data_IF_346967277975
#
_entry.id   IF_346967277975
#
_cell.length_a   1.000
_cell.length_b   1.000
_cell.length_c   1.000
_cell.angle_alpha   90.00
_cell.angle_beta   90.00
_cell.angle_gamma   90.00
#
_symmetry.space_group_name_H-M   'P 1'
#
loop_
_entity.id
_entity.type
_entity.pdbx_description
1 polymer ?
#
# COMPACT_ATOMS: atom_id res chain seq x y z
N UNK A 1 -7.33 12.29 14.11
CA UNK A 1 -7.29 10.45 15.28
C UNK A 1 -5.99 11.32 16.24
N UNK A 2 -6.47 10.59 17.42
CA UNK A 2 -4.92 10.91 18.62
C UNK A 2 -3.89 9.49 18.37
N UNK A 3 -3.16 9.97 18.06
CA UNK A 3 -2.17 8.51 17.57
C UNK A 3 -1.85 8.12 18.45
N UNK A 4 -2.10 6.35 19.02
CA UNK A 4 -2.25 5.45 20.24
C UNK A 4 -0.41 4.79 19.85
N UNK A 5 -0.10 4.47 21.07
CA UNK A 5 0.88 3.55 20.99
C UNK A 5 0.65 2.09 20.14
N UNK A 6 -0.14 1.79 19.79
CA UNK A 6 -0.50 0.51 18.97
C UNK A 6 -0.12 1.16 17.00
N UNK A 7 -0.15 2.32 17.06
CA UNK A 7 -0.33 2.79 15.62
C UNK A 7 1.70 2.80 15.58
N UNK A 8 2.14 2.23 16.32
CA UNK A 8 3.65 2.33 16.42
C UNK A 8 4.25 1.24 17.37
N UNK A 9 3.84 0.09 16.68
CA UNK A 9 4.26 -1.46 17.81
C UNK A 9 5.60 -1.94 17.13
N UNK A 10 5.64 -2.22 18.28
CA UNK A 10 6.93 -3.13 17.36
C UNK A 10 7.19 -4.83 17.89
N UNK A 11 7.37 -5.86 17.03
CA UNK A 11 7.42 -6.78 16.69
C UNK A 11 8.55 -7.41 18.31
N UNK A 12 8.12 -8.73 19.06
CA UNK A 12 8.78 -8.66 19.87
C UNK A 12 10.13 -9.67 19.88
N UNK A 13 10.21 -10.14 18.81
CA UNK A 13 11.31 -10.66 18.44
C UNK A 13 11.59 -10.72 16.64
N UNK A 14 12.81 -11.70 16.13
CA UNK A 14 13.04 -12.00 14.89
C UNK A 14 12.83 -12.84 14.35
N UNK A 15 11.79 -13.42 14.80
CA UNK A 15 10.86 -15.06 14.39
C UNK A 15 9.72 -14.12 13.81
N UNK A 16 9.39 -13.21 15.05
CA UNK A 16 8.26 -12.35 15.00
C UNK A 16 8.15 -11.29 13.09
N UNK A 17 9.11 -10.57 13.34
CA UNK A 17 10.18 -9.76 12.09
C UNK A 17 9.66 -10.56 11.18
N UNK A 18 10.58 -11.98 11.09
CA UNK A 18 10.62 -12.71 9.58
C UNK A 18 9.16 -13.06 9.07
N UNK A 19 8.55 -13.74 10.18
CA UNK A 19 7.32 -14.20 9.30
C UNK A 19 6.14 -13.06 9.24
N UNK A 20 6.29 -11.99 9.71
CA UNK A 20 4.86 -10.20 9.29
C UNK A 20 5.69 -10.67 7.59
N UNK A 21 7.01 -10.20 7.70
CA UNK A 21 7.68 -9.92 5.99
C UNK A 21 7.26 -11.07 5.26
N UNK A 22 7.27 -12.07 5.53
CA UNK A 22 6.87 -13.14 4.89
C UNK A 22 5.70 -13.33 4.33
N UNK A 23 4.50 -12.99 5.66
CA UNK A 23 3.44 -12.87 5.48
C UNK A 23 2.64 -11.81 4.43
N UNK A 24 3.66 -10.55 4.59
CA UNK A 24 3.00 -9.33 3.93
C UNK A 24 3.39 -9.66 2.66
N UNK A 25 4.52 -9.82 2.11
CA UNK A 25 5.24 -10.02 0.78
C UNK A 25 3.85 -10.94 0.14
N UNK A 26 3.68 -12.31 0.97
CA UNK A 26 3.21 -13.13 0.52
C UNK A 26 1.48 -12.70 -0.29
N UNK A 27 0.57 -12.39 0.89
CA UNK A 27 -0.69 -11.72 1.08
C UNK A 27 -0.79 -10.66 -0.39
N UNK A 28 0.48 -9.39 -0.30
CA UNK A 28 0.26 -8.29 -1.36
C UNK A 28 0.30 -9.15 -2.94
N UNK A 29 0.98 -10.36 -3.31
CA UNK A 29 1.21 -10.85 -4.21
C UNK A 29 -0.27 -11.74 -5.05
N UNK A 30 -0.36 -12.35 -4.14
CA UNK A 30 -1.47 -12.92 -3.96
C UNK A 30 -2.75 -11.86 -4.18
N UNK A 31 -2.93 -11.26 -3.44
CA UNK A 31 -3.84 -9.65 -3.73
C UNK A 31 -3.88 -9.51 -5.35
N UNK A 32 -2.46 -9.12 -5.97
CA UNK A 32 -2.49 -8.42 -6.94
C UNK A 32 -2.83 -9.57 -8.17
N UNK A 33 -3.11 -11.01 -7.85
CA UNK A 33 -3.53 -12.27 -9.11
C UNK A 33 -5.08 -12.33 -8.69
N UNK A 34 -5.34 -12.48 -7.55
CA UNK A 34 -6.60 -12.09 -7.40
C UNK A 34 -7.28 -10.74 -7.66
N UNK A 35 -7.26 -9.53 -7.52
CA UNK A 35 -7.50 -8.34 -8.17
C UNK A 35 -7.89 -8.23 -9.70
N UNK A 36 -6.86 -9.20 -10.20
CA UNK A 36 -6.58 -9.64 -11.88
C UNK A 36 -8.31 -10.05 -12.20
N UNK A 37 -7.70 -11.60 -11.38
CA UNK A 37 -8.40 -12.39 -12.06
C UNK A 37 -10.53 -12.30 -11.82
N UNK A 38 -10.59 -11.56 -10.61
CA UNK A 38 -11.89 -10.94 -9.95
C UNK A 38 -12.86 -9.55 -10.78
N UNK A 39 -11.55 -9.51 -11.76
CA UNK A 39 -11.87 -8.10 -12.71
C UNK A 39 -11.99 -6.66 -11.91
N UNK A 40 -11.63 -6.97 -10.54
CA UNK A 40 -11.79 -5.23 -9.58
C UNK A 40 -11.27 -4.33 -9.65
N UNK A 41 -9.72 -5.11 -10.96
CA UNK A 41 -9.36 -3.51 -11.76
C UNK A 41 -9.13 -3.94 -13.54
N UNK A 42 -9.55 -3.61 -14.06
CA UNK A 42 -9.16 -3.69 -16.17
C UNK A 42 -8.21 -3.56 -15.91
N UNK A 43 -7.84 -3.94 -17.46
CA UNK A 43 -6.26 -4.07 -18.00
C UNK A 43 -5.54 -3.11 -17.99
N UNK A 44 -5.83 -1.60 -17.94
CA UNK A 44 -5.11 -0.42 -17.41
C UNK A 44 -4.67 -0.19 -15.90
N UNK A 45 -6.31 -0.06 -15.37
CA UNK A 45 -6.07 -0.41 -13.47
C UNK A 45 -4.54 -1.12 -13.14
N UNK A 46 -4.97 -2.47 -13.33
CA UNK A 46 -4.35 -3.35 -13.03
C UNK A 46 -2.91 -3.49 -13.06
N UNK A 47 -2.20 -3.17 -14.17
CA UNK A 47 -1.03 -2.62 -14.05
C UNK A 47 -0.09 -1.49 -13.58
N UNK A 48 -1.09 -0.50 -13.03
CA UNK A 48 -0.72 0.58 -11.92
C UNK A 48 -0.56 0.08 -10.62
N UNK A 49 -2.01 -0.63 -10.88
CA UNK A 49 -2.17 -1.33 -9.24
C UNK A 49 -0.93 -1.97 -8.78
N UNK A 50 -0.50 -3.03 -9.87
CA UNK A 50 0.78 -4.25 -9.46
C UNK A 50 1.86 -3.10 -8.96
N UNK A 51 2.39 -1.89 -10.13
CA UNK A 51 3.60 -0.82 -9.86
C UNK A 51 3.60 -0.56 -8.39
N UNK A 52 2.43 -0.49 -8.00
CA UNK A 52 2.26 0.69 -6.40
C UNK A 52 2.28 -0.76 -5.55
N UNK A 53 1.67 -2.03 -5.66
CA UNK A 53 1.98 -2.68 -4.85
C UNK A 53 3.82 -3.18 -4.59
N UNK A 54 4.09 -3.36 -5.70
CA UNK A 54 5.84 -3.76 -5.91
C UNK A 54 6.46 -2.56 -5.31
N UNK A 55 6.46 -1.35 -5.64
CA UNK A 55 6.81 -0.37 -5.08
C UNK A 55 6.83 -0.28 -3.09
N UNK A 56 5.41 -0.06 -2.59
CA UNK A 56 5.08 -0.73 -1.48
C UNK A 56 6.36 -2.07 -1.11
N UNK A 57 5.80 -3.49 -1.38
CA UNK A 57 7.02 -4.09 -1.28
C UNK A 57 8.40 -4.27 -1.17
N UNK A 58 8.48 -3.13 -2.38
CA UNK A 58 10.09 -2.89 -2.15
C UNK A 58 10.75 -1.70 -1.22
N UNK A 59 9.53 -1.42 -0.58
CA UNK A 59 9.98 -0.14 0.73
C UNK A 59 9.71 -1.26 1.96
N UNK A 60 9.05 -2.40 2.02
CA UNK A 60 9.13 -3.64 3.22
C UNK A 60 10.49 -3.94 2.82
N UNK A 61 10.54 -4.93 2.05
CA UNK A 61 12.01 -5.37 1.85
C UNK A 61 13.64 -4.82 2.18
N UNK A 62 13.16 -3.16 2.14
CA UNK A 62 14.40 -2.86 2.46
C UNK A 62 14.06 -2.00 3.75
N UNK A 63 12.88 -2.27 4.30
CA UNK A 63 13.08 -2.16 6.06
C UNK A 63 13.89 -3.69 6.54
N UNK A 64 13.00 -4.67 5.92
CA UNK A 64 14.03 -5.69 6.25
C UNK A 64 15.29 -5.88 6.08
N UNK A 65 15.94 -5.59 5.43
CA UNK A 65 17.20 -5.64 5.19
C UNK A 65 17.85 -4.77 6.50
N UNK A 66 17.50 -3.75 6.43
CA UNK A 66 17.25 -2.41 7.58
C UNK A 66 17.30 -2.95 8.74
N UNK A 67 16.24 -3.42 9.49
CA UNK A 67 16.00 -3.77 11.02
C UNK A 67 16.46 -4.92 11.18
N UNK A 68 16.78 -6.09 10.53
CA UNK A 68 16.86 -7.39 10.88
C UNK A 68 18.07 -7.40 11.81
N UNK A 69 19.10 -6.93 11.50
CA UNK A 69 20.25 -7.23 12.34
C UNK A 69 20.54 -6.29 13.29
N UNK A 70 19.76 -4.91 13.20
CA UNK A 70 19.62 -3.83 14.39
C UNK A 70 18.91 -4.45 15.61
N UNK A 71 19.98 -4.27 16.42
CA UNK A 71 19.30 -4.33 18.19
C UNK A 71 19.28 -3.14 18.57
N UNK A 72 19.30 -2.18 18.35
CA UNK A 72 18.68 -1.04 18.96
C UNK A 72 17.41 -0.43 18.57
N UNK A 73 17.67 -0.23 17.02
CA UNK A 73 16.23 0.31 16.11
C UNK A 73 15.22 -0.95 15.67
N UNK A 74 13.97 -0.57 15.87
CA UNK A 74 12.84 -1.34 15.20
C UNK A 74 11.90 -0.67 14.32
N UNK A 75 11.64 -1.59 13.17
CA UNK A 75 10.55 -1.17 12.37
C UNK A 75 9.27 -1.12 13.65
N UNK A 76 8.26 -0.09 13.12
CA UNK A 76 6.99 0.24 13.99
C UNK A 76 6.27 -0.11 12.69
N UNK A 77 5.03 -0.93 13.39
CA UNK A 77 3.63 -1.37 12.45
C UNK A 77 2.84 -0.72 12.81
N UNK A 78 1.71 -0.60 12.39
CA UNK A 78 0.29 -0.46 12.89
C UNK A 78 -0.07 -1.45 12.83
N UNK A 79 -0.39 -1.54 14.31
CA UNK A 79 -1.08 -2.96 14.33
C UNK A 79 -2.77 -2.18 14.88
N UNK A 80 -3.25 -1.05 14.43
CA UNK A 80 -4.64 -1.04 14.03
C UNK A 80 -5.16 -0.50 13.72
N UNK A 81 -6.16 -1.43 12.90
CA UNK A 81 -6.78 -1.60 11.56
C UNK A 81 -6.34 -1.01 9.91
N UNK A 82 -4.88 -2.10 10.56
CA UNK A 82 -3.92 -1.49 9.02
C UNK A 82 -3.16 -2.59 9.04
N UNK A 83 -2.19 -3.40 9.76
CA UNK A 83 -1.16 -4.08 9.07
C UNK A 83 -0.26 -4.17 7.98
N UNK A 84 0.20 -2.77 8.16
CA UNK A 84 1.18 -2.05 7.12
C UNK A 84 2.29 -1.70 8.31
N UNK A 85 3.56 -1.44 7.84
CA UNK A 85 4.39 -0.21 8.60
C UNK A 85 3.45 1.31 8.83
N UNK A 86 4.30 1.84 9.62
CA UNK A 86 3.85 2.93 10.39
C UNK A 86 4.90 3.79 9.17
N UNK A 87 3.53 4.67 8.54
CA UNK A 87 4.14 6.23 7.82
C UNK A 87 6.05 6.55 8.02
N UNK A 88 5.95 7.12 9.28
CA UNK A 88 7.40 7.31 9.46
C UNK A 88 8.61 6.38 8.64
N UNK A 89 8.73 5.45 8.98
CA UNK A 89 9.10 4.25 8.62
C UNK A 89 9.71 4.49 6.93
N UNK A 90 9.05 4.78 6.56
CA UNK A 90 9.04 5.17 4.87
C UNK A 90 10.17 6.41 4.66
N UNK A 91 9.38 7.54 5.68
CA UNK A 91 10.00 8.58 5.88
C UNK A 91 11.62 8.63 6.20
N UNK A 92 12.18 7.32 7.06
CA UNK A 92 13.13 7.12 7.53
C UNK A 92 14.21 6.61 6.97
N UNK A 93 13.78 5.54 5.96
CA UNK A 93 13.99 5.27 4.69
C UNK A 93 15.05 5.94 3.92
N UNK A 94 13.82 7.13 3.61
CA UNK A 94 13.88 7.66 2.59
C UNK A 94 15.16 8.70 2.67
N UNK A 95 15.14 9.25 4.23
CA UNK A 95 16.18 10.17 4.91
C UNK A 95 17.61 9.51 4.84
N UNK A 96 17.45 8.45 5.37
CA UNK A 96 18.70 7.58 5.53
C UNK A 96 19.75 7.40 3.72
N UNK A 97 18.64 6.71 3.19
CA UNK A 97 19.53 6.85 1.70
C UNK A 97 20.00 7.60 1.17
N UNK A 98 19.46 8.89 1.39
CA UNK A 98 20.17 10.22 1.32
C UNK A 98 21.37 10.31 1.35
N UNK A 99 22.03 9.49 2.84
CA UNK A 99 23.07 9.78 3.12
C UNK A 99 24.28 8.46 2.82
N UNK A 100 23.74 8.08 1.67
CA UNK A 100 24.24 6.29 1.48
C UNK A 100 25.96 6.31 0.96
N UNK A 101 26.16 7.52 0.50
CA UNK A 101 27.90 7.75 0.07
C UNK A 101 28.71 7.81 1.07
N UNK A 102 27.83 8.50 2.66
CA UNK A 102 28.58 9.23 3.33
C UNK A 102 28.76 7.50 3.95
N UNK A 103 27.85 6.94 4.62
CA UNK A 103 28.16 6.16 5.35
C UNK A 103 28.64 4.42 4.30
N UNK A 104 28.41 4.22 3.53
CA UNK A 104 29.36 3.29 2.39
C UNK A 104 30.93 3.27 2.93
N UNK A 105 31.25 4.84 2.55
CA UNK A 105 32.38 5.32 2.79
C UNK A 105 33.31 4.81 3.98
N UNK A 106 32.75 4.85 5.61
CA UNK A 106 32.91 4.25 6.61
C UNK A 106 33.31 2.84 7.10
N UNK A 107 32.49 2.21 5.87
CA UNK A 107 32.20 0.35 6.39
C UNK A 107 33.28 -0.31 5.53
N UNK A 108 33.58 -1.16 6.31
CA UNK A 108 34.36 -1.87 6.35
C UNK A 108 33.97 -2.45 4.55
N UNK A 109 34.74 -2.66 3.50
CA UNK A 109 34.73 -3.04 2.28
C UNK A 109 34.04 -4.61 2.18
N UNK A 110 33.17 -4.79 2.01
CA UNK A 110 32.16 -6.00 1.56
C UNK A 110 32.92 -7.65 1.51
N UNK A 111 34.16 -7.50 0.51
CA UNK A 111 34.80 -9.30 -0.08
C UNK A 111 35.81 -8.78 1.80
N UNK A 112 36.09 -8.06 2.18
CA UNK A 112 36.71 -8.51 4.02
C UNK A 112 36.33 -8.93 4.60
N UNK A 113 34.41 -8.48 4.68
CA UNK A 113 33.70 -9.12 5.40
C UNK A 113 33.13 -10.47 5.19
N UNK A 114 33.29 -10.70 4.10
CA UNK A 114 32.84 -12.39 3.41
C UNK A 114 34.01 -13.45 3.47
N UNK A 115 35.02 -12.72 3.86
CA UNK A 115 36.80 -13.81 4.01
C UNK A 115 36.43 -13.91 5.47
N UNK A 116 36.43 -13.27 6.02
CA UNK A 116 36.03 -13.09 7.40
C UNK A 116 34.96 -13.94 8.18
N UNK A 117 33.46 -14.48 7.28
CA UNK A 117 32.83 -15.30 7.81
C UNK A 117 33.24 -16.72 7.43
N UNK A 118 33.80 -16.27 5.76
CA UNK A 118 33.92 -17.95 5.36
C UNK A 118 35.24 -18.47 6.47
N UNK A 119 36.44 -17.79 6.85
CA UNK A 119 37.10 -18.30 8.05
C UNK A 119 36.61 -18.64 9.28
N UNK A 120 35.47 -17.83 9.65
CA UNK A 120 34.83 -17.77 10.64
C UNK A 120 34.13 -19.05 10.76
N UNK A 121 33.37 -19.13 9.89
CA UNK A 121 32.59 -20.25 9.90
C UNK A 121 33.22 -21.64 9.05
N UNK A 122 33.96 -22.09 8.12
CA UNK A 122 34.27 -23.00 7.55
C UNK A 122 35.83 -23.23 8.74
N UNK A 123 36.23 -22.52 8.44
CA UNK A 123 37.89 -22.54 9.57
C UNK A 123 37.53 -23.05 11.31
N UNK A 124 36.89 -21.95 11.66
CA UNK A 124 36.83 -22.15 13.03
C UNK A 124 35.57 -22.62 13.42
N UNK A 125 34.38 -23.18 12.66
CA UNK A 125 33.52 -23.34 13.15
C UNK A 125 32.34 -22.95 14.32
N UNK A 126 32.60 -21.68 13.90
CA UNK A 126 32.05 -20.93 15.23
C UNK A 126 31.07 -19.96 14.32
N UNK A 127 29.66 -19.76 15.20
CA UNK A 127 28.61 -18.33 14.62
C UNK A 127 29.14 -17.08 14.62
N UNK A 128 28.83 -16.56 13.45
CA UNK A 128 29.09 -15.17 13.46
C UNK A 128 28.56 -13.99 13.94
N UNK A 129 29.07 -13.34 14.94
CA UNK A 129 28.90 -12.68 16.30
C UNK A 129 27.45 -11.18 15.48
N UNK A 130 26.91 -10.57 16.49
CA UNK A 130 25.90 -10.26 15.88
C UNK A 130 26.08 -9.17 15.13
N UNK A 131 26.74 -8.22 15.84
CA UNK A 131 27.51 -6.73 15.12
C UNK A 131 28.33 -6.79 14.03
N UNK A 132 28.59 -8.16 13.61
CA UNK A 132 29.19 -8.29 12.48
C UNK A 132 28.07 -8.65 10.91
N UNK A 133 26.96 -9.52 11.58
CA UNK A 133 25.80 -9.83 10.58
C UNK A 133 25.13 -8.46 10.69
N UNK A 134 25.08 -7.22 11.94
CA UNK A 134 24.91 -5.45 11.42
C UNK A 134 25.59 -5.09 10.06
N UNK A 135 27.00 -4.93 10.32
CA UNK A 135 27.49 -4.67 9.18
C UNK A 135 27.28 -5.21 8.10
N UNK A 136 26.97 -6.17 7.70
CA UNK A 136 27.31 -6.51 6.17
C UNK A 136 25.69 -6.68 6.10
N UNK A 137 25.00 -6.85 7.32
CA UNK A 137 23.24 -5.73 6.47
C UNK A 137 22.97 -4.94 6.57
N UNK A 138 24.01 -3.73 6.51
CA UNK A 138 24.14 -2.30 6.71
C UNK A 138 24.67 -2.35 5.19
N UNK A 139 26.11 -2.59 4.88
CA UNK A 139 26.48 -2.90 3.06
C UNK A 139 25.70 -3.01 2.17
N UNK A 140 24.75 -4.21 2.43
CA UNK A 140 23.89 -4.59 1.34
C UNK A 140 22.55 -3.79 1.33
N UNK A 141 22.00 -2.75 2.84
CA UNK A 141 21.23 -2.10 2.67
C UNK A 141 21.45 -0.75 1.94
N UNK A 142 22.56 -0.18 2.04
CA UNK A 142 22.95 0.76 1.17
C UNK A 142 23.83 0.90 -0.11
N UNK A 143 23.97 -0.64 -0.51
CA UNK A 143 24.43 -0.71 -1.68
C UNK A 143 23.41 -1.16 -2.58
N UNK A 144 22.42 -1.89 -2.20
CA UNK A 144 21.53 -2.64 -2.84
C UNK A 144 19.84 -1.80 -3.31
N UNK A 145 19.69 -0.78 -2.38
CA UNK A 145 18.77 -0.24 -2.05
C UNK A 145 19.06 1.11 -2.95
N UNK A 146 17.25 1.67 -3.34
CA UNK A 146 17.17 2.41 -4.62
C UNK A 146 16.53 3.81 -3.74
N UNK A 147 17.25 4.65 -3.96
CA UNK A 147 16.11 5.99 -3.10
C UNK A 147 14.74 5.96 -3.71
N UNK A 148 15.05 6.22 -4.86
CA UNK A 148 14.04 6.79 -5.96
C UNK A 148 12.87 5.66 -6.00
N UNK A 149 13.11 4.20 -5.27
CA UNK A 149 11.60 3.15 -5.36
C UNK A 149 11.25 3.38 -3.72
N UNK A 150 11.69 4.17 -2.96
CA UNK A 150 10.87 4.11 -1.58
C UNK A 150 9.41 5.18 -2.02
N UNK A 151 8.44 4.25 -1.48
CA UNK A 151 7.20 4.37 -1.79
C UNK A 151 7.45 5.70 -0.35
N UNK A 152 6.67 7.38 -1.34
CA UNK A 152 6.36 8.18 -0.73
C UNK A 152 4.69 8.17 -0.34
N UNK A 153 4.46 8.92 0.65
CA UNK A 153 3.55 9.22 1.08
C UNK A 153 2.13 9.79 -0.02
N UNK A 154 2.76 10.14 -1.14
CA UNK A 154 2.42 10.63 -2.52
C UNK A 154 3.15 9.93 -3.39
N UNK A 155 2.66 9.54 -4.49
CA UNK A 155 3.16 8.44 -5.96
C UNK A 155 2.45 8.58 -6.76
N UNK A 156 2.68 9.70 -7.64
CA UNK A 156 2.17 10.14 -9.32
C UNK A 156 2.70 8.73 -10.24
N UNK A 157 1.83 8.65 -10.72
CA UNK A 157 1.09 7.65 -12.04
C UNK A 157 1.62 8.58 -13.34
N UNK A 158 1.31 7.83 -14.14
CA UNK A 158 1.33 8.40 -15.58
C UNK A 158 0.19 8.69 -16.18
N UNK A 159 -0.09 9.77 -16.89
CA UNK A 159 -1.29 9.97 -17.56
C UNK A 159 -1.21 9.58 -19.31
N UNK A 160 -2.23 8.47 -19.46
CA UNK A 160 -2.18 7.31 -20.41
C UNK A 160 -3.37 8.06 -21.21
N UNK A 161 -3.26 8.08 -22.59
CA UNK A 161 -4.23 8.79 -23.69
C UNK A 161 -5.11 7.12 -23.87
N UNK A 162 -6.43 6.75 -23.61
CA UNK A 162 -7.00 5.55 -24.06
C UNK A 162 -7.06 5.45 -25.30
N UNK A 163 -6.81 4.74 -26.01
CA UNK A 163 -6.99 4.14 -27.27
C UNK A 163 -8.62 3.60 -27.29
N UNK A 164 -9.49 4.18 -27.89
CA UNK A 164 -10.74 2.97 -28.44
C UNK A 164 -12.14 2.81 -27.10
N UNK A 165 -11.71 3.62 -26.75
CA UNK A 165 -12.63 4.01 -24.95
C UNK A 165 -13.54 5.20 -25.77
N UNK A 166 -14.95 5.16 -25.64
CA UNK A 166 -15.60 6.31 -26.28
C UNK A 166 -16.21 7.16 -25.38
N UNK A 167 -16.22 7.30 -23.96
CA UNK A 167 -16.39 7.93 -22.54
C UNK A 167 -15.49 8.63 -22.51
N UNK A 168 -14.07 7.79 -22.06
CA UNK A 168 -13.09 8.93 -21.59
C UNK A 168 -11.85 8.96 -22.25
N UNK A 169 -11.10 10.22 -22.66
CA UNK A 169 -9.70 10.25 -23.77
C UNK A 169 -8.99 9.83 -23.04
N UNK A 170 -8.68 9.71 -21.55
CA UNK A 170 -7.28 9.60 -20.72
C UNK A 170 -7.68 9.07 -19.33
N UNK A 171 -6.66 8.46 -18.53
CA UNK A 171 -6.79 7.80 -17.28
C UNK A 171 -5.19 8.62 -16.71
N UNK A 172 -5.60 9.13 -15.39
CA UNK A 172 -4.02 9.80 -14.63
C UNK A 172 -4.35 8.45 -13.21
N UNK A 173 -3.54 7.67 -12.75
CA UNK A 173 -3.30 7.00 -11.38
C UNK A 173 -2.55 8.04 -10.89
N UNK A 174 -2.81 7.34 -9.18
CA UNK A 174 -1.79 7.91 -8.28
C UNK A 174 -2.01 7.20 -6.76
N UNK A 175 -1.04 6.78 -5.92
CA UNK A 175 -0.76 6.18 -4.98
C UNK A 175 -0.85 7.14 -4.07
N UNK A 176 -1.56 6.86 -2.65
CA UNK A 176 -0.90 7.60 -1.42
C UNK A 176 -0.86 6.83 -0.09
N UNK A 177 0.13 7.25 0.83
CA UNK A 177 -0.08 6.49 2.44
C UNK A 177 -0.46 7.32 2.99
N UNK A 178 -1.58 6.52 3.62
CA UNK A 178 -2.67 7.63 4.03
C UNK A 178 -1.86 7.48 6.19
N UNK A 179 -1.21 8.59 6.73
CA UNK A 179 -1.31 8.73 8.02
C UNK A 179 -1.98 8.63 8.79
N UNK A 180 -3.27 7.97 8.92
CA UNK A 180 -3.96 8.20 10.04
C UNK A 180 -4.27 6.69 9.69
N UNK A 181 -4.44 5.95 8.63
CA UNK A 181 -4.76 4.85 8.73
C UNK A 181 -3.33 3.58 8.63
N UNK A 182 -2.44 4.72 8.30
CA UNK A 182 -1.22 3.94 7.74
C UNK A 182 -1.25 2.63 6.70
N UNK A 183 -1.68 3.01 5.85
CA UNK A 183 -2.01 2.35 4.88
C UNK A 183 -2.09 2.79 3.49
N UNK A 184 -1.53 2.05 2.39
CA UNK A 184 -1.66 2.25 0.64
C UNK A 184 -3.59 2.72 0.21
N UNK A 185 -3.23 3.41 -0.42
CA UNK A 185 -4.75 3.60 -1.27
C UNK A 185 -4.25 3.80 -2.98
N UNK A 186 -4.84 3.32 -4.10
CA UNK A 186 -4.66 3.43 -5.44
C UNK A 186 -5.89 4.45 -5.56
N UNK A 187 -5.83 5.35 -6.73
CA UNK A 187 -6.68 6.18 -6.93
C UNK A 187 -6.40 5.83 -8.79
N UNK A 188 -7.84 6.34 -9.20
CA UNK A 188 -7.55 6.64 -10.48
C UNK A 188 -8.84 7.47 -11.05
N UNK A 189 -8.25 8.35 -12.09
CA UNK A 189 -9.05 9.19 -12.54
C UNK A 189 -8.84 9.42 -14.26
N UNK A 190 -10.24 9.15 -14.64
CA UNK A 190 -10.94 9.22 -16.28
C UNK A 190 -11.83 10.39 -16.49
N UNK A 191 -10.77 10.90 -17.33
CA UNK A 191 -11.02 12.81 -18.04
C UNK A 191 -11.30 12.61 -19.20
N UNK A 192 -12.38 13.67 -19.87
CA UNK A 192 -11.94 14.66 -20.85
C UNK A 192 -11.04 15.38 -21.05
N UNK A 193 -10.59 16.34 -21.94
CA UNK A 193 -9.72 17.51 -22.35
C UNK A 193 -10.33 18.52 -22.99
N UNK A 194 -10.32 19.44 -22.55
CA UNK A 194 -10.49 20.81 -23.69
C UNK A 194 -9.14 21.33 -24.11
N UNK A 195 -9.13 20.59 -25.17
CA UNK A 195 -8.00 21.02 -26.02
C UNK A 195 -7.04 20.08 -26.94
N UNK A 196 -5.87 20.05 -27.49
CA UNK A 196 -5.44 19.43 -28.37
C UNK A 196 -4.24 18.20 -27.27
N UNK A 197 -3.72 18.39 -26.52
CA UNK A 197 -3.52 17.22 -25.39
C UNK A 197 -3.28 17.49 -23.85
N UNK A 198 -3.89 16.63 -22.98
CA UNK A 198 -3.53 16.94 -21.65
C UNK A 198 -2.55 16.76 -21.39
N UNK A 199 -1.22 16.30 -21.90
CA UNK A 199 0.37 15.92 -21.56
C UNK A 199 0.83 17.31 -21.43
N UNK A 200 0.13 18.41 -22.41
CA UNK A 200 1.16 19.55 -21.77
C UNK A 200 0.19 20.53 -20.58
N UNK A 201 -0.61 19.83 -20.27
CA UNK A 201 -0.85 20.38 -19.10
C UNK A 201 -0.92 19.27 -17.76
N UNK A 202 0.51 18.62 -17.91
CA UNK A 202 0.45 17.42 -17.29
C UNK A 202 1.02 17.88 -15.53
N UNK A 203 1.88 18.84 -15.87
CA UNK A 203 2.18 19.49 -14.42
C UNK A 203 1.22 19.84 -13.50
N UNK A 204 -0.03 20.83 -13.96
CA UNK A 204 -0.66 21.07 -13.38
C UNK A 204 -1.78 19.90 -12.85
N UNK A 205 -1.79 18.77 -13.59
CA UNK A 205 -2.96 18.26 -13.16
C UNK A 205 -2.29 17.42 -12.10
N UNK A 206 -0.69 16.91 -12.09
CA UNK A 206 -0.13 16.57 -10.42
C UNK A 206 0.10 16.97 -10.12
N UNK A 207 -0.10 18.66 -9.73
CA UNK A 207 -0.08 19.43 -8.42
C UNK A 207 -1.01 19.33 -8.18
N UNK A 208 -2.65 19.68 -9.03
CA UNK A 208 -4.32 19.47 -8.50
C UNK A 208 -4.12 18.30 -7.41
N UNK A 209 -3.58 16.83 -8.46
CA UNK A 209 -4.16 15.91 -8.01
C UNK A 209 -3.10 15.76 -6.26
N UNK A 210 -1.83 15.96 -6.42
CA UNK A 210 -1.28 16.29 -5.29
C UNK A 210 -1.47 16.96 -3.94
N UNK A 211 -2.67 18.15 -4.35
CA UNK A 211 -2.78 18.89 -3.17
C UNK A 211 -4.52 18.67 -3.17
N UNK A 212 -5.23 17.62 -3.49
CA UNK A 212 -6.43 17.44 -3.28
C UNK A 212 -6.60 16.27 -2.94
N UNK A 213 -5.27 15.07 -3.40
CA UNK A 213 -6.22 13.81 -2.97
C UNK A 213 -4.76 12.87 -2.45
N UNK A 214 -3.99 13.53 -1.66
CA UNK A 214 -2.98 13.11 -0.58
C UNK A 214 -3.01 12.20 0.50
N UNK A 215 -4.77 12.18 0.79
CA UNK A 215 -5.28 11.40 2.39
C UNK A 215 -6.46 10.94 1.77
N UNK A 216 -6.61 10.29 2.79
CA UNK A 216 -8.23 10.00 2.52
C UNK A 216 -9.08 10.47 2.75
N UNK A 217 -10.24 11.13 2.79
CA UNK A 217 -11.31 11.92 2.76
C UNK A 217 -12.89 11.35 1.78
N UNK A 218 -13.79 12.16 1.94
CA UNK A 218 -14.82 11.88 1.09
C UNK A 218 -14.31 12.03 -0.23
N UNK A 219 -15.11 11.04 -1.75
CA UNK A 219 -14.73 10.67 -2.94
C UNK A 219 -15.18 11.89 -3.16
N UNK A 220 -16.51 12.46 -3.00
CA UNK A 220 -17.13 13.01 -3.80
C UNK A 220 -16.64 14.72 -3.80
N UNK A 221 -16.30 15.10 -2.23
CA UNK A 221 -15.17 16.45 -2.13
C UNK A 221 -13.99 16.51 -2.66
N UNK A 222 -13.32 14.93 -2.83
CA UNK A 222 -11.64 14.96 -3.54
C UNK A 222 -12.35 15.27 -4.86
N UNK A 223 -13.23 14.56 -5.23
CA UNK A 223 -13.59 14.89 -6.83
C UNK A 223 -13.75 16.17 -7.30
N UNK A 224 -14.48 16.98 -6.51
CA UNK A 224 -14.84 18.50 -6.78
C UNK A 224 -13.56 19.32 -6.85
N UNK A 225 -12.60 18.74 -5.55
CA UNK A 225 -11.64 19.62 -5.48
C UNK A 225 -10.66 19.57 -6.51
N UNK A 226 -10.42 18.57 -6.80
CA UNK A 226 -9.75 17.92 -8.61
C UNK A 226 -10.23 18.94 -9.66
N UNK A 227 -11.19 18.78 -9.29
CA UNK A 227 -12.08 19.44 -10.93
C UNK A 227 -12.25 21.29 -10.63
N UNK A 228 -12.25 21.39 -9.82
CA UNK A 228 -12.35 23.10 -9.66
C UNK A 228 -10.98 23.77 -9.55
N UNK A 229 -10.21 22.63 -9.76
CA UNK A 229 -8.34 23.27 -9.79
C UNK A 229 -7.87 23.15 -11.16
N UNK A 230 -8.54 22.63 -11.86
CA UNK A 230 -8.18 22.38 -13.69
C UNK A 230 -9.42 22.35 -14.90
N UNK A 231 -9.41 23.73 -15.18
CA UNK A 231 -10.21 24.21 -15.86
C UNK A 231 -10.85 23.20 -17.35
N UNK A 232 -9.77 23.26 -17.83
CA UNK A 232 -9.60 22.32 -18.86
C UNK A 232 -9.57 20.54 -19.06
N UNK A 233 -9.41 20.00 -17.54
CA UNK A 233 -9.74 18.52 -17.42
C UNK A 233 -10.81 18.45 -16.73
N UNK A 234 -12.11 17.46 -17.81
CA UNK A 234 -13.28 16.70 -17.35
C UNK A 234 -13.59 15.56 -16.69
N UNK A 235 -12.84 15.46 -15.08
CA UNK A 235 -13.21 14.08 -14.73
C UNK A 235 -14.86 13.91 -15.07
N UNK A 236 -14.37 12.56 -15.29
CA UNK A 236 -15.75 11.88 -15.15
C UNK A 236 -15.91 11.02 -14.54
N UNK A 237 -14.69 9.73 -14.44
CA UNK A 237 -14.87 8.92 -13.15
C UNK A 237 -13.74 8.59 -12.27
N UNK A 238 -14.10 8.69 -11.50
CA UNK A 238 -12.84 8.66 -10.23
C UNK A 238 -13.25 7.32 -9.46
N UNK A 239 -12.05 6.15 -9.16
CA UNK A 239 -12.15 5.38 -8.17
C UNK A 239 -10.79 5.03 -7.25
N UNK A 240 -11.01 4.99 -5.95
CA UNK A 240 -10.03 4.65 -5.09
C UNK A 240 -10.34 3.10 -4.44
N UNK A 241 -8.91 2.32 -4.18
CA UNK A 241 -9.11 0.93 -3.92
C UNK A 241 -8.37 1.52 -2.24
N UNK A 242 -9.03 1.01 -1.06
CA UNK A 242 -7.93 1.02 0.11
C UNK A 242 -7.47 -0.09 0.22
N UNK A 243 -5.97 -0.59 0.37
CA UNK A 243 -5.62 -1.67 0.86
C UNK A 243 -5.25 -2.21 1.66
N UNK A 244 -6.44 -2.60 2.53
CA UNK A 244 -6.44 -3.05 4.08
C UNK A 244 -7.77 -2.85 4.69
N UNK A 245 -7.72 -2.90 6.12
CA UNK A 245 -6.59 -3.94 7.06
C UNK A 245 -6.52 -5.06 6.53
N UNK A 246 -5.52 -5.42 6.87
CA UNK A 246 -4.42 -7.13 6.67
C UNK A 246 -4.82 -7.33 8.06
N UNK A 247 -6.11 -8.28 8.55
CA UNK A 247 -6.06 -9.29 9.57
C UNK A 247 -5.32 -10.18 9.84
N UNK A 248 -4.64 -10.49 10.74
CA UNK A 248 -3.83 -11.27 10.80
C UNK A 248 -3.29 -11.21 12.63
N UNK A 249 -1.97 -12.07 12.53
CA UNK A 249 -1.85 -12.43 14.71
C UNK A 249 -1.76 -11.51 15.05
N UNK A 250 -0.61 -10.55 14.40
CA UNK A 250 -0.50 -9.25 14.90
C UNK A 250 -1.49 -8.27 15.35
N UNK A 251 -2.33 -8.15 14.70
CA UNK A 251 -3.26 -6.73 14.83
C UNK A 251 -3.81 -6.94 15.89
N UNK A 252 -3.87 -5.78 16.76
CA UNK A 252 -4.63 -5.28 17.84
C UNK A 252 -5.49 -4.41 17.86
N UNK A 253 -6.63 -4.80 16.60
CA UNK A 253 -7.86 -3.20 16.27
C UNK A 253 -9.30 -4.36 17.04
N UNK A 254 -10.39 -3.36 17.47
CA UNK A 254 -11.61 -3.97 17.28
C UNK A 254 -12.92 -4.37 15.96
N UNK A 255 -12.04 -5.21 14.71
CA UNK A 255 -12.35 -5.03 13.72
C UNK A 255 -13.33 -6.49 14.31
N UNK A 256 -14.55 -7.05 13.87
CA UNK A 256 -14.94 -8.25 14.41
C UNK A 256 -14.09 -9.63 13.51
N UNK A 257 -13.78 -9.07 12.10
CA UNK A 257 -12.49 -9.84 11.11
C UNK A 257 -11.15 -10.04 11.89
N UNK A 258 -10.93 -9.23 12.78
CA UNK A 258 -9.73 -9.46 13.38
C UNK A 258 -10.29 -10.14 14.64
N UNK A 259 -11.20 -9.85 15.50
CA UNK A 259 -11.39 -10.75 16.39
C UNK A 259 -11.97 -12.10 16.42
N UNK A 260 -12.50 -12.59 15.50
CA UNK A 260 -13.08 -14.22 15.17
C UNK A 260 -11.51 -14.87 14.38
N UNK A 261 -10.49 -14.16 13.98
CA UNK A 261 -9.18 -14.38 13.55
C UNK A 261 -8.82 -14.79 14.70
N UNK A 262 -8.41 -13.70 15.35
CA UNK A 262 -7.73 -14.16 17.04
C UNK A 262 -7.84 -14.95 17.93
N UNK A 263 -9.19 -14.44 18.03
CA UNK A 263 -10.54 -16.20 18.94
C UNK A 263 -9.62 -17.30 18.43
N UNK A 264 -10.06 -17.42 17.32
CA UNK A 264 -10.00 -18.66 16.28
C UNK A 264 -8.12 -19.22 16.72
N UNK A 265 -7.29 -18.63 16.40
CA UNK A 265 -6.00 -18.41 16.84
C UNK A 265 -5.95 -19.37 18.07
N UNK A 266 -6.45 -18.78 19.16
CA UNK A 266 -5.94 -18.96 20.61
C UNK A 266 -6.76 -20.33 20.66
N UNK A 267 -8.26 -20.78 20.45
CA UNK A 267 -8.65 -21.74 20.43
C UNK A 267 -8.02 -22.65 19.55
N UNK A 268 -6.62 -22.54 19.02
CA UNK A 268 -6.49 -23.62 18.04
C UNK A 268 -7.39 -24.30 17.11
N UNK A 269 -8.23 -23.38 16.50
CA UNK A 269 -9.03 -23.80 15.67
C UNK A 269 -8.83 -23.55 14.37
N UNK A 270 -7.63 -22.77 14.01
CA UNK A 270 -7.11 -22.13 12.44
C UNK A 270 -5.47 -21.43 12.98
N UNK A 271 -4.75 -21.73 11.80
CA UNK A 271 -3.06 -21.51 12.44
C UNK A 271 -2.96 -20.39 12.65
N UNK A 272 -1.55 -20.25 12.78
CA UNK A 272 -0.89 -18.84 13.33
C UNK A 272 -0.86 -18.05 11.82
N UNK A 273 -0.59 -17.81 11.47
CA UNK A 273 -0.43 -18.10 9.47
C UNK A 273 -2.10 -17.70 8.94
N UNK A 274 -2.91 -17.79 9.42
CA UNK A 274 -4.46 -17.24 8.74
C UNK A 274 -4.45 -16.01 9.05
N UNK A 275 -4.46 -15.41 7.73
CA UNK A 275 -4.97 -14.00 7.40
C UNK A 275 -6.64 -13.59 6.88
N UNK A 276 -6.80 -12.39 6.49
CA UNK A 276 -7.84 -12.01 5.92
C UNK A 276 -7.35 -10.34 5.39
N UNK A 277 -7.66 -9.78 4.25
CA UNK A 277 -7.46 -8.54 3.57
C UNK A 277 -9.08 -8.09 3.68
N UNK A 278 -9.57 -6.84 4.07
CA UNK A 278 -10.41 -6.36 3.64
C UNK A 278 -9.92 -5.13 2.56
N UNK A 279 -10.62 -4.92 1.77
CA UNK A 279 -10.46 -4.48 0.82
C UNK A 279 -11.81 -3.41 -0.02
N UNK A 280 -11.64 -2.06 0.44
CA UNK A 280 -12.98 -1.18 -0.30
C UNK A 280 -12.26 -0.66 -1.91
N UNK A 281 -13.48 -0.26 -2.48
CA UNK A 281 -13.44 -0.38 -3.78
C UNK A 281 -14.63 0.62 -3.78
N UNK A 282 -14.03 2.22 -3.44
CA UNK A 282 -15.10 3.58 -4.28
C UNK A 282 -14.89 3.77 -5.58
N UNK A 283 -15.75 3.76 -5.97
CA UNK A 283 -15.92 5.02 -7.02
C UNK A 283 -17.08 5.73 -7.31
N UNK A 284 -17.03 6.59 -7.76
CA UNK A 284 -17.96 7.63 -8.57
C UNK A 284 -18.05 8.28 -9.99
N UNK A 285 -19.07 8.79 -10.51
CA UNK A 285 -19.35 9.30 -11.92
C UNK A 285 -19.91 10.52 -11.92
N UNK A 286 -19.55 11.04 -13.10
CA UNK A 286 -19.89 12.12 -13.03
C UNK A 286 -21.31 12.11 -14.20
N UNK A 287 -22.77 12.61 -13.42
CA UNK A 287 -23.61 12.45 -13.86
C UNK A 287 -24.35 13.79 -14.88
N UNK A 288 -23.44 14.43 -14.77
CA UNK A 288 -23.72 16.18 -15.52
C UNK A 288 -23.19 16.96 -15.38
N UNK A 289 -22.77 18.01 -15.84
CA UNK A 289 -22.34 19.20 -15.60
C UNK A 289 -23.11 20.87 -15.21
N UNK A 290 -22.41 21.61 -14.47
CA UNK A 290 -23.03 22.77 -14.58
C UNK A 290 -21.61 23.81 -14.76
N UNK A 291 -22.15 25.06 -14.43
CA UNK A 291 -21.10 26.19 -14.47
C UNK A 291 -21.29 26.74 -13.18
N UNK A 292 -19.66 27.30 -12.97
CA UNK A 292 -19.59 28.10 -11.72
C UNK A 292 -18.86 29.34 -11.80
N UNK A 293 -18.83 30.39 -11.35
CA UNK A 293 -18.33 31.45 -10.99
C UNK A 293 -18.78 32.50 -12.03
N UNK A 294 -18.17 33.88 -12.12
CA UNK A 294 -18.03 34.85 -12.46
C UNK A 294 -18.91 35.31 -13.66
N UNK A 295 -19.36 36.14 -14.12
CA UNK A 295 -19.84 36.17 -15.73
C UNK A 295 -18.37 35.58 -16.89
N UNK A 296 -17.32 36.78 -16.25
CA UNK A 296 -15.91 36.28 -16.65
C UNK A 296 -15.38 35.22 -16.40
N UNK A 297 -15.42 34.74 -15.40
CA UNK A 297 -14.79 33.53 -15.68
C UNK A 297 -15.13 32.46 -14.59
N UNK A 298 -16.59 31.64 -15.76
CA UNK A 298 -17.40 30.40 -15.53
C UNK A 298 -16.66 29.31 -15.67
N UNK A 299 -16.33 28.40 -15.19
CA UNK A 299 -15.89 27.55 -15.23
C UNK A 299 -16.83 25.97 -15.39
N UNK A 300 -16.81 25.07 -16.00
CA UNK A 300 -17.75 23.64 -16.33
C UNK A 300 -17.02 23.21 -15.15
N UNK A 301 -17.83 22.79 -14.17
CA UNK A 301 -17.54 21.71 -13.21
C UNK A 301 -18.98 20.29 -13.37
N UNK A 302 -18.04 19.07 -12.50
CA UNK A 302 -19.50 18.22 -12.71
C UNK A 302 -20.33 17.78 -11.85
N UNK A 303 -21.15 17.14 -12.39
CA UNK A 303 -22.12 17.09 -11.35
C UNK A 303 -21.82 15.32 -10.52
N UNK A 304 -21.24 15.02 -9.38
CA UNK A 304 -20.79 13.79 -8.85
C UNK A 304 -22.47 13.39 -8.83
N UNK A 305 -22.24 12.04 -8.99
CA UNK A 305 -23.52 10.87 -8.59
C UNK A 305 -23.28 10.00 -7.34
N UNK A 306 -24.04 9.55 -7.11
CA UNK A 306 -24.02 8.85 -5.26
C UNK A 306 -22.74 8.36 -5.17
N UNK A 307 -21.60 8.04 -4.37
CA UNK A 307 -20.34 7.17 -4.54
C UNK A 307 -21.02 5.42 -4.21
N UNK A 308 -20.53 4.87 -5.07
CA UNK A 308 -20.71 3.20 -5.38
C UNK A 308 -19.48 2.91 -4.14
N UNK A 309 -20.21 1.91 -3.08
CA UNK A 309 -19.17 1.72 -1.85
C UNK A 309 -19.11 0.25 -2.59
N UNK A 310 -17.82 -0.65 -2.83
CA UNK A 310 -17.94 -2.08 -2.72
C UNK A 310 -16.82 -2.20 -1.37
N UNK A 311 -17.30 -3.40 -0.62
CA UNK A 311 -16.37 -4.12 0.41
C UNK A 311 -16.16 -5.56 -0.56
N UNK A 312 -15.16 -6.23 0.06
CA UNK A 312 -14.21 -7.54 -0.43
C UNK A 312 -13.54 -7.83 0.68
N UNK A 313 -13.83 -8.94 0.95
CA UNK A 313 -12.77 -9.91 1.63
C UNK A 313 -11.79 -10.77 0.86
N UNK A 314 -11.00 -10.60 0.99
CA UNK A 314 -10.03 -11.97 0.37
C UNK A 314 -9.31 -12.64 1.65
N UNK A 315 -9.31 -14.29 1.64
CA UNK A 315 -9.06 -14.86 2.45
C UNK A 315 -8.57 -16.30 1.79
N UNK A 316 -7.92 -17.19 2.66
CA UNK A 316 -8.07 -18.76 2.52
C UNK A 316 -9.16 -19.26 3.01
N UNK A 317 -9.29 -20.31 2.12
CA UNK A 317 -10.84 -21.16 2.06
C UNK A 317 -10.98 -21.21 3.64
N UNK A 318 -10.12 -22.20 4.14
CA UNK A 318 -10.31 -22.18 6.04
C UNK A 318 -11.03 -21.27 6.37
N UNK A 319 -10.30 -19.52 6.43
CA UNK A 319 -10.42 -18.83 7.04
C UNK A 319 -11.98 -18.47 6.39
N UNK A 320 -12.36 -18.56 5.05
CA UNK A 320 -13.89 -18.31 4.69
C UNK A 320 -14.50 -18.73 5.13
N UNK A 321 -14.82 -20.28 5.72
CA UNK A 321 -15.45 -20.83 6.50
C UNK A 321 -15.50 -20.60 8.08
N UNK A 322 -14.73 -20.02 8.48
CA UNK A 322 -14.38 -19.42 9.99
C UNK A 322 -15.63 -17.91 10.10
N UNK A 323 -15.08 -17.48 8.90
CA UNK A 323 -16.30 -15.94 8.47
C UNK A 323 -17.51 -16.12 8.58
N UNK A 324 -17.49 -17.13 8.10
CA UNK A 324 -19.02 -17.57 7.55
C UNK A 324 -20.37 -17.95 8.93
N UNK A 325 -19.00 -18.70 9.94
CA UNK A 325 -19.78 -19.18 10.98
C UNK A 325 -19.86 -18.16 11.62
N UNK A 326 -18.79 -17.21 12.52
CA UNK A 326 -18.63 -16.29 13.56
C UNK A 326 -19.18 -14.63 12.77
N UNK A 327 -18.63 -14.49 11.53
CA UNK A 327 -19.08 -12.89 11.33
C UNK A 327 -20.42 -13.13 10.17
N UNK A 328 -21.17 -13.73 10.15
CA UNK A 328 -22.02 -13.96 9.05
C UNK A 328 -22.67 -12.51 8.40
N UNK A 329 -22.69 -11.59 9.51
CA UNK A 329 -23.58 -10.51 9.27
C UNK A 329 -22.72 -9.72 8.45
N UNK A 330 -21.10 -9.70 8.65
CA UNK A 330 -20.30 -8.65 7.81
C UNK A 330 -19.96 -9.54 6.22
N UNK A 331 -19.86 -10.85 6.43
CA UNK A 331 -20.37 -11.42 4.99
C UNK A 331 -21.67 -11.34 3.90
N UNK A 332 -22.20 -11.25 4.63
CA UNK A 332 -23.23 -10.48 3.90
C UNK A 332 -23.88 -9.08 3.70
N UNK A 333 -22.85 -8.45 3.84
CA UNK A 333 -22.83 -6.58 3.38
C UNK A 333 -21.66 -7.06 2.23
N UNK A 334 -21.04 -7.67 2.01
CA UNK A 334 -19.96 -7.45 0.87
C UNK A 334 -20.38 -7.82 -0.64
N UNK A 335 -19.96 -6.82 -0.98
CA UNK A 335 -20.31 -6.36 -2.67
C UNK A 335 -20.41 -7.98 -3.09
N UNK A 336 -19.11 -9.24 -2.95
CA UNK A 336 -19.20 -10.56 -3.48
C UNK A 336 -19.09 -11.58 -2.43
N UNK A 337 -19.47 -12.40 -2.51
CA UNK A 337 -18.52 -13.89 -1.20
C UNK A 337 -17.41 -13.53 -0.97
N UNK A 338 -16.85 -14.00 -0.69
CA UNK A 338 -15.54 -13.35 -0.52
C UNK A 338 -14.50 -14.47 -1.15
N UNK A 339 -13.11 -13.65 -1.58
CA UNK A 339 -12.49 -14.56 -2.65
C UNK A 339 -11.56 -15.02 -2.05
N UNK A 340 -10.96 -16.38 -2.52
CA UNK A 340 -10.64 -17.21 -2.05
C UNK A 340 -9.39 -16.84 -2.22
N UNK A 341 -8.23 -16.78 -1.23
CA UNK A 341 -7.15 -16.61 -1.73
C UNK A 341 -5.86 -18.05 -1.54
N UNK A 342 -4.73 -18.11 -1.78
CA UNK A 342 -3.87 -19.50 -1.10
C UNK A 342 -3.46 -19.31 0.21
N UNK A 343 -3.73 -20.48 0.98
CA UNK A 343 -2.49 -20.31 2.13
C UNK A 343 -0.92 -19.99 2.40
N UNK A 344 -0.91 -19.41 3.26
CA UNK A 344 0.65 -19.46 4.05
C UNK A 344 1.05 -20.75 3.73
N UNK A 345 2.30 -21.50 2.85
CA UNK A 345 3.13 -22.32 3.31
C UNK A 345 4.08 -22.17 4.17
N UNK A 346 4.60 -22.73 4.84
CA UNK A 346 5.75 -23.13 5.88
C UNK A 346 6.85 -23.62 4.97
#
# INVERSE_FOLDING_TARGET
>A
MIATPLDSAKLDSKEQYEFYHKMVDFTIKELIVKMQQQKLCNDVEIVFFKQYCDLLLYSINAMRIKYKYDDEDHMKIDLTDSGFPNYLEFRYLFNDLSLREDYLSKLTPIDIIKDEFLDTLLRKKEPIKSNRLFQAASIVYYSSVQQQFIFNKFVQGKILKLDKNKDFEYVVSWSFYDVSHNRPFVCFMYFNYDGKDALNERAKIYEALKQSADREMNLDAMAYAIDRKLSNVFPKYIKRIDIGPLHNVFAKDENDITHAILESIANKEIPLESYAFAIKVDNVKSGGEFKEGSFFSKQTLQKWQAIDHNNYVFAPHRIIQLLHNKTAEIINKLTKPPIEMAEIKN
#
